data_IF_223996845424
#
_entry.id   IF_223996845424
#
_cell.length_a   1.000
_cell.length_b   1.000
_cell.length_c   1.000
_cell.angle_alpha   90.00
_cell.angle_beta   90.00
_cell.angle_gamma   90.00
#
_symmetry.space_group_name_H-M   'P 1'
#
loop_
_entity.id
_entity.type
_entity.pdbx_description
1 polymer ?
#
# COMPACT_ATOMS: atom_id res chain seq x y z
N UNK A 1 11.49 -8.87 -13.26
CA UNK A 1 10.25 -9.11 -12.32
C UNK A 1 9.54 -8.17 -12.03
N UNK A 2 8.14 -7.84 -12.00
CA UNK A 2 7.35 -7.15 -12.23
C UNK A 2 6.74 -6.74 -11.27
N UNK A 3 7.65 -6.42 -10.14
CA UNK A 3 7.00 -6.55 -8.86
C UNK A 3 5.84 -5.38 -7.91
N UNK A 4 5.08 -5.70 -7.99
CA UNK A 4 4.04 -4.98 -6.92
C UNK A 4 4.41 -4.67 -5.66
N UNK A 5 4.45 -4.00 -4.83
CA UNK A 5 4.80 -4.88 -3.41
C UNK A 5 4.33 -3.26 -2.81
N UNK A 6 3.41 -3.97 -1.43
CA UNK A 6 2.89 -3.16 -0.43
C UNK A 6 3.75 -3.35 1.11
N UNK A 7 4.64 -2.50 1.63
CA UNK A 7 4.66 -2.55 2.63
C UNK A 7 4.57 -1.61 3.83
N UNK A 8 3.66 -2.49 4.97
CA UNK A 8 3.00 -1.41 5.78
C UNK A 8 3.53 -2.19 7.13
N UNK A 9 4.32 -0.61 8.47
CA UNK A 9 4.91 -0.81 9.42
C UNK A 9 4.16 0.04 10.74
N UNK A 10 4.49 -0.04 11.45
CA UNK A 10 3.37 0.74 12.59
C UNK A 10 4.63 1.80 12.60
N UNK A 11 4.06 3.08 12.77
CA UNK A 11 4.58 4.22 13.29
C UNK A 11 4.96 4.64 14.30
N UNK A 12 5.90 5.64 14.96
CA UNK A 12 6.45 6.08 15.86
C UNK A 12 5.24 6.43 16.87
N UNK A 13 4.43 6.87 16.44
CA UNK A 13 3.04 7.72 16.54
C UNK A 13 1.82 6.39 16.76
N UNK A 14 0.97 6.25 17.83
CA UNK A 14 -0.16 5.34 18.20
C UNK A 14 -1.38 5.96 17.01
N UNK A 15 -1.70 4.53 16.51
CA UNK A 15 -2.92 5.23 15.16
C UNK A 15 -2.29 5.58 13.98
N UNK A 16 -1.11 5.46 13.96
CA UNK A 16 -0.24 5.70 12.75
C UNK A 16 0.40 4.64 12.06
N UNK A 17 0.51 4.22 10.96
CA UNK A 17 1.32 3.38 10.28
C UNK A 17 2.47 4.43 9.31
N UNK A 18 3.50 3.86 8.60
CA UNK A 18 4.03 4.22 7.59
C UNK A 18 4.15 3.09 6.98
N UNK A 19 3.84 3.48 5.16
CA UNK A 19 4.04 2.72 4.14
C UNK A 19 4.80 3.00 2.93
N UNK A 20 4.72 1.87 2.56
CA UNK A 20 5.65 2.19 0.94
C UNK A 20 4.88 0.72 -0.04
N UNK A 21 4.45 1.52 -1.04
CA UNK A 21 4.23 1.09 -2.07
C UNK A 21 4.90 1.41 -3.86
N UNK A 22 5.64 0.36 -4.07
CA UNK A 22 6.00 0.29 -5.42
C UNK A 22 5.29 -0.42 -6.24
N UNK A 23 4.91 0.26 -7.44
CA UNK A 23 4.04 -1.18 -8.32
C UNK A 23 4.74 -0.31 -9.51
N UNK A 24 4.48 -1.80 -10.16
CA UNK A 24 5.00 -1.38 -11.88
C UNK A 24 4.00 -2.67 -12.28
N UNK A 25 3.28 -1.86 -13.64
CA UNK A 25 2.08 -2.33 -14.68
C UNK A 25 3.14 -3.44 -15.49
N UNK A 26 2.06 -4.29 -16.06
CA UNK A 26 2.48 -5.12 -16.95
C UNK A 26 3.02 -4.89 -18.09
N UNK A 27 3.06 -3.76 -18.95
CA UNK A 27 3.65 -2.95 -19.66
C UNK A 27 4.30 -2.31 -19.98
N UNK A 28 4.94 -1.70 -18.45
CA UNK A 28 6.38 -1.46 -18.21
C UNK A 28 6.19 0.47 -18.44
N UNK A 29 5.27 0.95 -18.80
CA UNK A 29 4.78 2.31 -19.04
C UNK A 29 4.27 3.28 -17.64
N UNK A 30 4.04 2.08 -16.54
CA UNK A 30 3.56 2.99 -15.40
C UNK A 30 3.90 2.32 -14.23
N UNK A 31 5.26 3.10 -13.40
CA UNK A 31 5.87 2.73 -12.65
C UNK A 31 5.67 3.97 -11.93
N UNK A 32 5.82 3.62 -10.17
CA UNK A 32 6.49 4.54 -9.33
C UNK A 32 6.10 3.87 -7.44
N UNK A 33 6.10 4.73 -7.14
CA UNK A 33 6.59 4.68 -5.42
C UNK A 33 6.56 6.02 -4.71
N UNK A 34 5.18 5.50 -3.78
CA UNK A 34 4.74 6.45 -2.65
C UNK A 34 4.86 5.81 -1.37
N UNK A 35 5.35 6.61 -0.41
CA UNK A 35 5.67 6.30 0.74
C UNK A 35 5.18 7.65 1.40
N UNK A 36 4.31 7.14 2.60
CA UNK A 36 4.03 8.07 3.62
C UNK A 36 3.41 7.30 4.99
N UNK A 37 2.36 8.21 5.71
CA UNK A 37 2.28 7.74 6.92
C UNK A 37 0.82 7.56 7.32
N UNK A 38 -0.35 6.84 6.97
CA UNK A 38 -0.94 6.91 7.03
C UNK A 38 -1.51 6.76 8.32
N UNK A 39 -3.07 7.53 8.71
CA UNK A 39 -3.70 7.17 9.96
C UNK A 39 -5.29 6.52 10.27
N UNK A 40 -4.89 5.58 11.13
CA UNK A 40 -6.36 4.57 11.20
C UNK A 40 -7.14 5.39 11.75
N UNK A 41 -8.41 5.20 10.84
CA UNK A 41 -9.74 6.27 11.65
C UNK A 41 -10.44 5.18 11.86
N UNK A 42 -10.59 3.99 11.70
CA UNK A 42 -11.37 2.31 12.19
C UNK A 42 -10.47 1.09 12.63
N UNK A 43 -10.64 0.14 13.18
CA UNK A 43 -10.10 -0.89 13.82
C UNK A 43 -9.27 -1.38 12.18
N UNK A 44 -10.05 -1.32 10.64
CA UNK A 44 -9.55 -1.90 10.13
C UNK A 44 -9.42 -1.02 8.75
N UNK A 45 -9.72 0.49 8.79
CA UNK A 45 -9.09 1.29 7.69
C UNK A 45 -7.98 2.14 8.34
N UNK A 46 -7.19 2.26 7.30
CA UNK A 46 -6.32 3.71 7.67
C UNK A 46 -5.91 4.53 6.41
N UNK A 47 -6.63 5.84 6.54
CA UNK A 47 -6.03 6.93 5.59
C UNK A 47 -4.81 7.75 5.38
N UNK A 48 -4.11 7.76 3.85
CA UNK A 48 -3.35 8.87 3.66
C UNK A 48 -3.89 10.32 3.29
N UNK A 49 -3.08 10.99 3.89
CA UNK A 49 -3.68 12.11 3.05
C UNK A 49 -2.51 13.63 3.38
N UNK A 50 -2.02 14.11 2.42
CA UNK A 50 -0.75 15.28 3.05
C UNK A 50 -1.79 16.09 2.27
N UNK A 51 -1.33 17.20 3.31
CA UNK A 51 -2.26 18.81 3.20
C UNK A 51 -0.92 19.63 2.38
N UNK A 52 -2.04 19.85 1.26
CA UNK A 52 -1.08 20.17 -0.35
C UNK A 52 -1.20 19.82 -0.99
N UNK A 53 -1.57 18.13 -0.82
CA UNK A 53 -1.67 17.41 -2.08
C UNK A 53 -3.00 16.87 -2.11
N UNK A 54 -4.11 16.64 -3.55
CA UNK A 54 -5.59 16.11 -3.70
C UNK A 54 -5.11 14.91 -3.40
N UNK A 55 -3.60 13.45 -3.16
CA UNK A 55 -4.02 12.45 -3.21
C UNK A 55 -4.39 11.87 -2.22
N UNK A 56 -5.66 10.87 -2.48
CA UNK A 56 -6.23 10.27 -0.74
C UNK A 56 -5.76 8.40 -1.24
N UNK A 57 -5.20 7.97 -0.29
CA UNK A 57 -5.42 6.67 -0.05
C UNK A 57 -6.25 5.98 1.19
N UNK A 58 -6.96 5.04 0.88
CA UNK A 58 -7.32 4.46 1.71
C UNK A 58 -6.57 3.02 1.45
N UNK A 59 -7.05 2.36 2.85
CA UNK A 59 -6.05 1.27 3.38
C UNK A 59 -7.20 0.39 4.14
N UNK A 60 -7.65 -0.96 3.34
CA UNK A 60 -8.56 -1.37 3.90
C UNK A 60 -8.00 -3.12 4.18
N UNK A 61 -7.90 -2.95 5.70
CA UNK A 61 -7.14 -4.29 6.12
C UNK A 61 -8.43 -5.40 5.79
N UNK A 62 -7.92 -6.61 5.78
CA UNK A 62 -8.52 -8.17 5.79
C UNK A 62 -7.54 -9.01 6.73
N UNK A 63 -8.19 -9.70 7.29
CA UNK A 63 -7.52 -10.95 7.53
C UNK A 63 -6.11 -11.44 6.88
N UNK A 64 -6.22 -11.75 5.96
CA UNK A 64 -5.21 -12.25 4.98
C UNK A 64 -4.75 -11.31 3.97
N UNK A 65 -4.77 -9.75 3.89
CA UNK A 65 -4.84 -9.19 2.63
C UNK A 65 -4.90 -7.26 3.11
N UNK A 66 -4.29 -6.18 2.58
CA UNK A 66 -4.59 -5.26 2.28
C UNK A 66 -5.00 -4.68 1.02
N UNK A 67 -6.41 -3.98 1.10
CA UNK A 67 -7.16 -3.25 -0.40
C UNK A 67 -6.57 -1.72 -0.19
N UNK A 68 -5.65 -1.65 -1.32
CA UNK A 68 -5.94 0.20 -1.38
C UNK A 68 -6.52 0.78 -2.16
N UNK A 69 -7.33 1.56 -2.18
CA UNK A 69 -8.33 2.38 -2.68
C UNK A 69 -7.75 3.59 -2.93
N UNK A 70 -7.81 4.31 -3.83
CA UNK A 70 -7.79 5.50 -4.46
C UNK A 70 -8.93 6.64 -4.54
N UNK A 71 -9.09 7.27 -3.36
CA UNK A 71 -10.19 8.25 -2.74
C UNK A 71 -10.18 9.23 -3.81
N UNK A 72 -9.07 10.01 -4.49
CA UNK A 72 -8.80 11.23 -5.22
C UNK A 72 -7.60 10.92 -5.61
N UNK A 73 -7.35 11.34 -7.26
CA UNK A 73 -6.40 10.66 -8.13
C UNK A 73 -5.19 11.19 -7.41
N UNK A 74 -4.33 10.30 -6.99
CA UNK A 74 -2.74 10.49 -7.23
C UNK A 74 -1.78 10.86 -8.22
N UNK A 75 -2.67 10.77 -9.10
CA UNK A 75 -2.29 10.98 -10.20
C UNK A 75 -1.24 12.03 -11.03
N UNK A 76 -1.17 13.23 -10.12
CA UNK A 76 -0.11 13.98 -9.79
C UNK A 76 1.27 13.16 -10.04
N UNK A 77 1.85 12.35 -9.38
CA UNK A 77 2.98 11.32 -9.26
C UNK A 77 3.44 10.43 -10.40
N UNK A 78 2.71 10.47 -11.96
CA UNK A 78 2.42 9.81 -13.08
C UNK A 78 1.50 10.34 -14.15
N UNK A 79 2.01 9.44 -15.11
CA UNK A 79 1.33 9.72 -16.38
C UNK A 79 -0.18 9.32 -15.89
N UNK A 80 -1.12 9.73 -16.66
CA UNK A 80 -2.71 9.75 -16.92
C UNK A 80 -3.41 8.35 -16.86
N UNK A 81 -2.92 7.06 -16.52
CA UNK A 81 -2.87 6.21 -16.56
C UNK A 81 -2.79 4.91 -15.76
N UNK A 82 -3.05 5.50 -14.66
CA UNK A 82 -2.20 4.00 -13.32
C UNK A 82 -3.59 4.51 -11.76
N UNK A 83 -4.16 3.88 -11.52
CA UNK A 83 -5.08 3.67 -10.56
C UNK A 83 -4.39 2.49 -9.41
N UNK A 84 -4.06 3.06 -8.51
CA UNK A 84 -3.83 2.29 -6.83
C UNK A 84 -4.23 1.24 -6.54
N UNK A 85 -5.23 1.03 -7.10
CA UNK A 85 -6.73 0.30 -6.82
C UNK A 85 -6.29 -1.19 -6.69
N UNK A 86 -6.30 -1.84 -5.61
CA UNK A 86 -5.81 -3.24 -5.64
C UNK A 86 -6.09 -3.93 -4.21
N UNK A 87 -6.13 -5.55 -4.39
CA UNK A 87 -6.09 -6.24 -3.25
C UNK A 87 -4.56 -6.73 -3.37
N UNK A 88 -4.11 -6.46 -2.31
CA UNK A 88 -2.75 -7.06 -2.22
C UNK A 88 -2.75 -8.31 -0.91
N UNK A 89 -2.62 -9.58 -1.21
CA UNK A 89 -2.59 -10.61 -0.45
C UNK A 89 -1.38 -10.54 0.31
N UNK A 90 -1.47 -10.78 1.54
CA UNK A 90 -0.20 -10.86 2.71
C UNK A 90 0.60 -12.11 2.32
N UNK A 91 1.88 -11.74 1.97
CA UNK A 91 3.01 -12.61 1.69
C UNK A 91 2.86 -13.76 2.50
N UNK A 92 2.06 -14.95 2.44
CA UNK A 92 2.19 -16.33 2.99
C UNK A 92 3.52 -16.26 3.74
N UNK A 93 3.54 -16.14 5.04
CA UNK A 93 5.16 -16.18 5.50
C UNK A 93 4.86 -17.82 5.58
N UNK A 94 6.19 -18.14 4.43
CA UNK A 94 6.68 -19.57 4.13
C UNK A 94 6.69 -19.95 5.56
N UNK A 95 5.99 -21.19 5.89
CA UNK A 95 6.68 -21.96 7.68
C UNK A 95 7.62 -22.52 7.05
N UNK A 96 8.40 -21.73 8.38
CA UNK A 96 9.62 -22.58 8.28
C UNK A 96 9.76 -24.27 8.22
N UNK A 97 10.03 -24.99 6.98
CA UNK A 97 10.30 -26.19 7.61
C UNK A 97 11.34 -26.36 8.51
N UNK A 98 11.14 -27.26 9.37
CA UNK A 98 11.82 -27.75 10.43
C UNK A 98 12.77 -28.08 9.63
N UNK A 99 13.94 -28.17 9.54
CA UNK A 99 14.84 -29.11 8.90
C UNK A 99 14.89 -30.40 10.51
N UNK A 100 14.26 -31.51 10.23
CA UNK A 100 14.95 -32.67 10.65
C UNK A 100 16.41 -32.29 10.98
N UNK A 101 16.78 -32.67 12.40
CA UNK A 101 17.97 -32.79 12.91
C UNK A 101 18.40 -34.82 13.19
#
# INVERSE_FOLDING_TARGET
DKMNLVSIRDAARPGRMIFFIHFENKAGDCKGEIRGEAKFVSTNKAIYSKPGDPCQLTFLFSTTSVTLKEETACGNWRGLECVFDGAFPKKKTSKVKKSKG
#
